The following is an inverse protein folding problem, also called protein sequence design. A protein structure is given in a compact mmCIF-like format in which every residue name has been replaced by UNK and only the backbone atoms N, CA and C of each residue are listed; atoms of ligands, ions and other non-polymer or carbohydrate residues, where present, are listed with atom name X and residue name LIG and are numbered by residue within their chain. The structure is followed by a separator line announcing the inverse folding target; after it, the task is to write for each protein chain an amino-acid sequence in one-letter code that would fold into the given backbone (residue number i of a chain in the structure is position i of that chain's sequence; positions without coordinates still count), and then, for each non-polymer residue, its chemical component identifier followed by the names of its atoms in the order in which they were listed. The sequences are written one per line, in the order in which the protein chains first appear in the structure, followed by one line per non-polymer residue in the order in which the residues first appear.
data_IF_592528798331
#
_entry.id   IF_592528798331
#
_cell.length_a   1.000
_cell.length_b   1.000
_cell.length_c   1.000
_cell.angle_alpha   90.00
_cell.angle_beta   90.00
_cell.angle_gamma   90.00
#
_symmetry.space_group_name_H-M   'P 1'
#
loop_
_entity.id
_entity.type
_entity.pdbx_description
1 polymer ?
#
# COMPACT_ATOMS: atom_id res chain seq x y z
N UNK A 1 7.64 -27.40 1.31
CA UNK A 1 7.48 -26.21 0.87
C UNK A 1 6.08 -25.22 1.25
N UNK A 2 5.74 -24.09 1.88
CA UNK A 2 4.80 -23.52 2.62
C UNK A 2 4.01 -23.24 1.90
N UNK A 3 2.36 -22.80 2.55
CA UNK A 3 1.50 -22.54 1.44
C UNK A 3 2.06 -20.81 1.70
N UNK A 4 2.14 -20.12 3.20
CA UNK A 4 2.00 -18.83 2.97
C UNK A 4 3.66 -18.25 3.94
N UNK A 5 4.59 -17.61 3.56
CA UNK A 5 5.28 -17.01 4.16
C UNK A 5 5.73 -15.49 4.57
N UNK A 6 5.67 -15.68 6.21
CA UNK A 6 4.76 -14.26 6.56
C UNK A 6 6.57 -13.22 6.77
N UNK A 7 6.92 -12.25 6.55
CA UNK A 7 8.00 -11.48 6.88
C UNK A 7 7.69 -10.07 7.52
N UNK A 8 8.44 -10.09 8.46
CA UNK A 8 8.53 -8.90 9.41
C UNK A 8 9.98 -8.57 9.31
N UNK A 9 9.80 -6.86 9.20
CA UNK A 9 10.89 -6.01 9.14
C UNK A 9 11.22 -5.28 10.18
N UNK A 10 11.87 -4.77 10.71
CA UNK A 10 12.38 -4.73 12.36
C UNK A 10 13.35 -3.47 12.23
N UNK A 11 13.02 -2.54 12.07
CA UNK A 11 14.38 -1.48 12.77
C UNK A 11 14.31 -1.03 14.38
N UNK A 12 14.92 -0.65 15.53
CA UNK A 12 14.62 -0.23 16.19
C UNK A 12 12.83 0.09 16.79
N UNK A 13 12.99 -1.46 16.63
CA UNK A 13 11.08 -1.26 17.01
C UNK A 13 10.74 -2.78 18.22
N UNK A 14 11.61 -2.77 18.95
CA UNK A 14 11.54 -3.77 19.87
C UNK A 14 10.40 -4.44 20.40
N UNK A 15 9.94 -3.22 20.85
CA UNK A 15 7.93 -3.78 21.47
C UNK A 15 7.03 -3.63 20.52
N UNK A 16 6.98 -3.31 19.06
CA UNK A 16 6.56 -3.71 18.06
C UNK A 16 7.08 -5.00 17.71
N UNK A 17 7.75 -5.07 17.34
CA UNK A 17 8.48 -6.92 17.00
C UNK A 17 7.57 -7.85 17.66
N UNK A 18 8.07 -7.30 18.85
CA UNK A 18 7.08 -8.49 20.14
C UNK A 18 6.27 -8.83 20.26
N UNK A 19 5.07 -7.62 19.82
CA UNK A 19 3.91 -7.62 19.92
C UNK A 19 3.59 -8.52 18.29
N UNK A 20 4.08 -8.56 17.01
CA UNK A 20 4.11 -8.57 15.48
C UNK A 20 4.54 -10.13 16.01
N UNK A 21 5.63 -10.53 16.59
CA UNK A 21 5.76 -12.22 17.06
C UNK A 21 4.89 -12.59 17.58
N UNK A 22 4.34 -12.07 18.58
CA UNK A 22 3.38 -13.13 19.41
C UNK A 22 2.05 -12.63 18.80
N UNK A 23 1.67 -11.93 17.80
CA UNK A 23 0.44 -12.22 16.90
C UNK A 23 0.29 -13.24 16.09
N UNK A 24 1.67 -13.61 15.71
CA UNK A 24 1.99 -14.83 14.28
C UNK A 24 1.81 -15.67 14.98
N UNK A 25 2.63 -16.00 16.31
CA UNK A 25 2.39 -17.47 16.70
C UNK A 25 1.76 -17.43 17.25
N UNK A 26 0.76 -16.55 17.73
CA UNK A 26 -0.82 -17.12 17.95
C UNK A 26 -1.91 -17.89 17.49
N UNK A 27 -1.46 -17.70 16.14
CA UNK A 27 -2.59 -18.02 14.56
C UNK A 27 -2.57 -19.44 14.93
N UNK A 28 -4.21 -19.80 14.55
CA UNK A 28 -4.27 -21.33 15.01
C UNK A 28 -3.62 -22.27 13.62
N UNK A 29 -3.81 -21.01 12.27
CA UNK A 29 -2.92 -22.07 11.13
C UNK A 29 -1.33 -21.98 11.76
N UNK A 30 -0.97 -23.08 11.14
CA UNK A 30 0.55 -23.74 11.43
C UNK A 30 1.22 -23.79 10.53
N UNK A 31 1.15 -23.89 9.02
CA UNK A 31 1.48 -24.30 8.19
C UNK A 31 2.08 -22.66 7.71
N UNK A 32 3.14 -21.63 7.58
CA UNK A 32 3.57 -20.84 7.52
C UNK A 32 5.00 -21.03 7.59
N UNK A 33 5.91 -20.06 6.81
CA UNK A 33 7.36 -19.71 6.93
C UNK A 33 7.03 -18.44 7.38
N UNK A 34 8.03 -18.68 9.23
CA UNK A 34 8.06 -17.07 9.52
C UNK A 34 9.69 -16.33 9.40
N UNK A 35 9.42 -15.20 8.73
CA UNK A 35 11.23 -14.66 8.87
C UNK A 35 10.61 -13.16 9.08
N UNK A 36 12.34 -13.11 9.77
CA UNK A 36 12.61 -11.62 10.27
C UNK A 36 13.57 -10.98 9.90
N UNK A 37 13.41 -9.87 9.24
CA UNK A 37 14.88 -8.84 8.71
C UNK A 37 14.63 -8.28 9.65
N UNK A 38 15.83 -7.77 10.58
CA UNK A 38 16.43 -6.78 11.44
C UNK A 38 17.51 -5.98 11.11
N UNK A 39 17.56 -4.18 10.81
CA UNK A 39 18.14 -3.54 10.14
C UNK A 39 18.96 -3.08 11.54
N UNK A 40 19.84 -4.39 11.82
CA UNK A 40 20.60 -4.37 13.12
C UNK A 40 20.58 -2.88 13.92
N UNK A 41 19.28 -3.66 14.60
CA UNK A 41 18.73 -2.94 15.49
C UNK A 41 19.13 -3.09 17.00
N UNK A 42 19.26 -1.96 17.84
CA UNK A 42 20.50 -1.84 19.48
C UNK A 42 19.30 -1.47 20.34
N UNK A 43 18.20 -1.73 20.14
CA UNK A 43 17.36 -1.59 20.99
C UNK A 43 16.60 -2.47 22.10
N UNK A 44 17.55 -3.86 21.89
CA UNK A 44 16.95 -4.94 22.35
C UNK A 44 16.31 -5.99 21.28
N UNK A 45 15.97 -5.59 20.04
CA UNK A 45 15.40 -6.93 19.66
C UNK A 45 16.07 -7.45 19.03
N UNK A 46 17.13 -7.92 18.75
CA UNK A 46 17.96 -9.10 18.31
C UNK A 46 17.36 -9.87 19.57
N UNK A 47 17.40 -9.42 20.71
CA UNK A 47 17.48 -10.82 22.21
C UNK A 47 16.05 -10.82 22.00
N UNK A 48 15.21 -10.45 21.31
CA UNK A 48 13.68 -10.81 21.19
C UNK A 48 13.59 -11.85 19.93
N UNK A 49 14.27 -11.62 18.80
CA UNK A 49 14.83 -12.96 17.76
C UNK A 49 15.22 -13.75 18.55
N UNK A 50 16.43 -14.21 18.99
CA UNK A 50 16.92 -15.10 19.68
C UNK A 50 16.32 -15.90 20.66
N UNK A 51 15.24 -15.17 21.56
CA UNK A 51 13.96 -15.76 22.32
C UNK A 51 13.26 -16.46 21.74
N UNK A 52 12.75 -16.08 20.04
CA UNK A 52 12.10 -16.96 19.75
C UNK A 52 12.19 -17.85 17.97
N UNK A 53 13.98 -17.86 18.37
CA UNK A 53 14.47 -18.51 17.14
C UNK A 53 14.06 -19.71 16.61
N UNK A 54 13.20 -20.74 17.60
CA UNK A 54 12.60 -21.96 17.16
C UNK A 54 11.44 -21.94 16.35
N UNK A 55 11.04 -20.68 16.86
CA UNK A 55 9.79 -20.20 16.15
C UNK A 55 9.80 -19.50 14.63
N UNK A 56 10.49 -19.20 14.31
CA UNK A 56 11.51 -18.19 13.33
C UNK A 56 11.82 -19.04 12.31
N UNK A 57 11.57 -19.39 10.92
CA UNK A 57 12.32 -19.85 9.91
C UNK A 57 13.14 -19.30 9.85
N UNK A 58 13.49 -18.28 9.32
CA UNK A 58 14.63 -17.28 8.77
C UNK A 58 14.93 -15.94 9.70
N UNK A 59 15.78 -15.75 9.98
CA UNK A 59 16.08 -14.62 10.89
C UNK A 59 17.51 -14.11 10.60
N UNK A 60 18.13 -12.76 10.08
CA UNK A 60 18.72 -11.94 9.95
C UNK A 60 18.88 -10.12 10.37
N UNK A 61 20.04 -10.24 11.12
CA UNK A 61 20.40 -8.76 11.88
C UNK A 61 21.23 -8.25 11.15
N UNK A 62 21.62 -6.79 10.26
CA UNK A 62 22.70 -6.53 9.55
C UNK A 62 21.98 -5.00 8.67
N UNK A 63 22.55 -4.22 8.91
CA UNK A 63 22.12 -2.84 8.02
C UNK A 63 21.52 -2.88 6.49
N UNK A 64 20.55 -2.16 6.54
CA UNK A 64 20.06 -2.43 5.38
C UNK A 64 20.28 -1.14 4.80
N UNK A 65 19.87 -0.34 3.59
CA UNK A 65 19.90 0.83 2.99
C UNK A 65 18.12 1.42 3.15
N UNK A 66 17.46 0.47 3.49
CA UNK A 66 15.80 1.14 3.50
C UNK A 66 15.05 0.11 3.82
N UNK A 67 13.50 0.44 3.99
CA UNK A 67 12.72 -0.42 4.32
C UNK A 67 12.33 -1.21 3.05
N UNK A 68 12.58 -1.38 1.74
CA UNK A 68 12.14 -2.10 0.79
C UNK A 68 13.79 -3.12 0.32
N UNK A 69 15.17 -2.68 0.74
CA UNK A 69 15.67 -3.47 0.25
C UNK A 69 15.77 -4.55 1.72
N UNK A 70 15.45 -4.36 2.82
CA UNK A 70 15.04 -5.12 4.16
C UNK A 70 13.76 -6.34 3.95
N UNK A 71 12.74 -5.94 3.02
CA UNK A 71 11.63 -6.43 2.19
C UNK A 71 12.39 -7.34 1.17
N UNK A 72 12.91 -6.42 0.28
CA UNK A 72 13.56 -7.57 -0.59
C UNK A 72 14.19 -8.65 -0.06
N UNK A 73 15.19 -8.53 1.09
CA UNK A 73 16.08 -9.32 1.67
C UNK A 73 15.09 -10.42 2.25
N UNK A 74 13.92 -10.79 2.72
CA UNK A 74 12.78 -11.27 3.29
C UNK A 74 11.96 -11.99 2.25
N UNK A 75 11.88 -11.31 0.75
CA UNK A 75 11.57 -12.14 -0.28
C UNK A 75 12.09 -12.88 -0.92
N UNK A 76 13.73 -12.41 -1.16
CA UNK A 76 15.04 -13.40 -1.07
C UNK A 76 15.10 -14.58 -0.59
N UNK A 77 14.86 -14.34 0.70
CA UNK A 77 14.95 -15.71 1.80
C UNK A 77 13.99 -16.91 1.68
N UNK A 78 12.62 -16.42 1.67
CA UNK A 78 11.39 -17.11 1.55
C UNK A 78 11.09 -18.05 0.65
N UNK A 79 10.82 -18.96 0.86
CA UNK A 79 10.33 -20.39 0.18
C UNK A 79 8.80 -20.62 -0.78
N UNK A 80 8.07 -19.68 0.54
CA UNK A 80 6.65 -20.03 0.08
C UNK A 80 5.95 -19.52 -1.19
N UNK A 81 4.96 -20.13 -0.88
CA UNK A 81 3.76 -19.59 -2.40
C UNK A 81 3.33 -18.04 -2.47
N UNK A 82 2.48 -17.84 -1.32
CA UNK A 82 2.10 -16.15 -1.27
C UNK A 82 2.90 -16.13 -0.19
N UNK A 83 3.68 -14.60 -0.08
CA UNK A 83 4.14 -13.66 0.98
C UNK A 83 2.80 -12.73 1.58
N UNK A 84 3.10 -12.47 2.72
CA UNK A 84 2.06 -11.39 3.78
C UNK A 84 3.44 -10.35 3.98
N UNK A 85 3.74 -9.02 4.41
CA UNK A 85 4.51 -8.54 4.97
C UNK A 85 3.73 -7.95 6.26
N UNK A 86 4.15 -8.75 7.15
CA UNK A 86 3.31 -7.79 8.69
C UNK A 86 5.12 -7.11 9.57
N UNK A 87 4.84 -5.94 9.20
CA UNK A 87 6.24 -5.54 9.65
C UNK A 87 6.08 -5.22 11.44
N UNK A 88 6.89 -4.71 11.97
CA UNK A 88 7.00 -4.75 13.79
C UNK A 88 6.25 -3.59 14.02
N UNK A 89 5.21 -4.15 15.11
CA UNK A 89 4.10 -3.03 14.86
C UNK A 89 2.50 -3.41 15.14
N UNK A 90 2.55 -4.01 13.51
CA UNK A 90 1.44 -4.82 13.01
C UNK A 90 0.80 -5.99 13.54
N UNK A 91 -0.47 -6.23 13.54
CA UNK A 91 -0.75 -7.82 14.11
C UNK A 91 -2.18 -8.08 13.69
N UNK A 92 -2.23 -9.25 13.37
CA UNK A 92 -2.94 -10.43 13.01
C UNK A 92 -4.44 -9.99 13.93
N UNK A 93 -5.42 -9.85 12.71
CA UNK A 93 -6.54 -9.23 13.53
C UNK A 93 -7.57 -10.23 14.58
N UNK A 94 -7.27 -11.87 14.51
CA UNK A 94 -7.38 -12.41 15.31
C UNK A 94 -6.75 -13.28 15.41
N UNK A 95 -6.85 -14.41 16.26
CA UNK A 95 -5.73 -15.57 16.48
C UNK A 95 -6.29 -16.85 15.31
N UNK A 96 -7.32 -16.43 14.65
CA UNK A 96 -7.89 -17.54 13.52
C UNK A 96 -8.09 -16.76 12.22
N UNK A 97 -7.10 -15.30 11.98
CA UNK A 97 -6.98 -14.56 10.83
C UNK A 97 -6.81 -15.31 9.70
N UNK A 98 -5.60 -16.13 9.93
CA UNK A 98 -4.74 -16.76 8.72
C UNK A 98 -5.30 -17.90 8.57
N UNK A 99 -5.84 -18.85 9.43
CA UNK A 99 -6.84 -19.86 8.70
C UNK A 99 -8.36 -19.56 8.28
N UNK A 100 -9.05 -18.25 8.46
CA UNK A 100 -10.23 -17.81 7.67
C UNK A 100 -9.61 -17.45 6.19
N UNK A 101 -8.31 -16.49 6.02
CA UNK A 101 -8.07 -16.19 4.85
C UNK A 101 -7.38 -17.35 4.14
N UNK A 102 -6.97 -18.44 4.28
CA UNK A 102 -6.10 -19.68 4.08
C UNK A 102 -7.61 -20.17 3.12
N UNK A 103 -8.58 -20.70 3.90
CA UNK A 103 -9.76 -21.09 3.86
C UNK A 103 -10.87 -20.09 2.44
N UNK A 104 -10.68 -18.89 2.64
CA UNK A 104 -11.32 -18.03 1.12
C UNK A 104 -10.19 -17.75 0.51
N UNK A 105 -9.14 -17.89 0.48
CA UNK A 105 -8.19 -18.04 -0.77
C UNK A 105 -8.56 -19.49 -1.84
N UNK A 106 -9.58 -19.37 -2.04
CA UNK A 106 -9.86 -20.15 -3.02
C UNK A 106 -9.55 -19.74 -4.93
N UNK A 107 -9.35 -20.89 -5.58
CA UNK A 107 -9.02 -20.37 -6.72
C UNK A 107 -7.17 -20.13 -6.53
N UNK A 108 -6.55 -19.70 -8.05
CA UNK A 108 -4.97 -19.46 -8.50
C UNK A 108 -5.13 -17.92 -8.78
N UNK A 109 -5.31 -16.76 -7.67
CA UNK A 109 -5.33 -15.56 -7.98
C UNK A 109 -3.49 -14.98 -7.88
N UNK A 110 -3.18 -14.13 -8.26
CA UNK A 110 -1.74 -13.75 -8.28
C UNK A 110 -1.72 -12.95 -6.97
N UNK A 111 -2.45 -12.01 -6.44
CA UNK A 111 -3.13 -11.55 -5.35
C UNK A 111 -3.98 -11.93 -4.64
N UNK A 112 -4.11 -12.53 -3.07
CA UNK A 112 -5.08 -11.63 -2.32
C UNK A 112 -5.28 -10.51 -1.26
N UNK A 113 -6.33 -9.99 -1.08
CA UNK A 113 -6.61 -9.10 -0.38
C UNK A 113 -7.77 -8.70 0.66
N UNK A 114 -7.58 -8.46 2.07
CA UNK A 114 -8.60 -7.97 2.89
C UNK A 114 -8.39 -6.46 3.14
N UNK A 115 -9.43 -6.12 4.55
CA UNK A 115 -9.38 -5.17 5.07
C UNK A 115 -8.34 -4.92 6.31
N UNK A 116 -8.38 -3.55 6.67
CA UNK A 116 -7.72 -3.33 7.77
C UNK A 116 -8.37 -2.96 8.87
N UNK A 117 -7.57 -3.30 9.83
CA UNK A 117 -8.65 -2.33 10.96
C UNK A 117 -7.70 -1.35 11.55
N UNK A 118 -8.10 0.35 11.92
CA UNK A 118 -7.13 1.45 12.30
C UNK A 118 -7.18 1.46 13.85
N UNK A 119 -6.50 1.69 14.67
CA UNK A 119 -6.93 2.61 15.69
C UNK A 119 -6.35 3.97 15.57
N UNK A 120 -7.54 4.31 15.31
CA UNK A 120 -7.33 6.27 16.00
C UNK A 120 -7.21 6.76 17.36
N UNK A 121 -5.99 6.78 17.20
CA UNK A 121 -5.11 7.05 18.96
C UNK A 121 -6.26 8.50 19.30
N UNK A 122 -6.77 9.37 18.27
CA UNK A 122 -7.41 11.06 18.52
C UNK A 122 -8.69 10.24 19.04
N UNK A 123 -9.44 9.63 18.43
CA UNK A 123 -10.74 9.10 18.51
C UNK A 123 -11.24 7.84 19.69
N UNK A 124 -10.22 6.99 19.83
CA UNK A 124 -10.57 5.81 20.37
C UNK A 124 -11.45 4.76 19.53
N UNK A 125 -11.51 4.73 18.69
CA UNK A 125 -12.51 3.94 17.98
C UNK A 125 -11.68 3.51 16.80
N UNK A 126 -12.18 1.95 16.27
CA UNK A 126 -11.68 1.38 15.64
C UNK A 126 -12.32 1.46 14.27
N UNK A 127 -11.37 1.92 13.16
CA UNK A 127 -12.30 2.49 11.81
C UNK A 127 -11.87 1.28 10.72
N UNK A 128 -12.63 0.31 10.59
CA UNK A 128 -12.74 -0.15 9.42
C UNK A 128 -12.16 -0.16 7.96
N UNK A 129 -11.02 -0.40 7.44
CA UNK A 129 -10.77 0.44 6.35
C UNK A 129 -10.50 -0.68 5.01
N UNK A 130 -11.68 -0.63 4.25
CA UNK A 130 -12.61 -1.42 3.36
C UNK A 130 -11.77 -1.54 1.73
N UNK A 131 -11.69 -1.81 0.80
CA UNK A 131 -11.12 -1.92 -0.21
C UNK A 131 -11.93 -2.49 -1.01
N UNK A 132 -12.35 -2.15 -2.48
CA UNK A 132 -13.00 -2.17 -3.18
C UNK A 132 -12.90 -4.05 -4.11
N UNK A 133 -14.02 -4.33 -4.50
CA UNK A 133 -13.54 -5.55 -5.11
C UNK A 133 -13.06 -5.75 -6.37
N UNK A 134 -13.09 -4.44 -7.03
CA UNK A 134 -12.52 -4.34 -8.72
C UNK A 134 -11.60 -2.72 -8.48
N UNK A 135 -10.36 -3.17 -8.49
CA UNK A 135 -9.26 -2.04 -8.74
C UNK A 135 -8.66 -1.48 -9.84
N UNK A 136 -8.67 -0.03 -10.02
CA UNK A 136 -8.95 0.69 -11.47
C UNK A 136 -7.15 1.44 -11.05
N UNK A 137 -6.66 2.20 -12.21
CA UNK A 137 -5.99 3.14 -12.08
C UNK A 137 -6.39 4.25 -11.36
N UNK A 138 -7.75 4.68 -11.15
CA UNK A 138 -8.30 5.45 -10.85
C UNK A 138 -7.91 5.42 -9.34
N UNK A 139 -8.85 4.41 -8.36
CA UNK A 139 -8.48 3.75 -6.92
C UNK A 139 -6.67 3.96 -6.76
N UNK A 140 -5.52 3.55 -7.45
CA UNK A 140 -4.37 3.84 -7.04
C UNK A 140 -3.64 5.11 -6.90
N UNK A 141 -4.34 5.99 -7.95
CA UNK A 141 -4.13 7.37 -8.08
C UNK A 141 -4.59 7.89 -6.81
N UNK A 142 -5.25 7.67 -5.82
CA UNK A 142 -5.98 8.01 -4.70
C UNK A 142 -5.44 7.25 -3.35
N UNK A 143 -5.38 6.16 -3.07
CA UNK A 143 -5.06 4.74 -2.40
C UNK A 143 -3.88 4.40 -2.74
N UNK A 144 -4.03 2.83 -1.79
CA UNK A 144 -3.09 1.50 -2.50
C UNK A 144 -3.76 0.69 -1.39
N UNK A 145 -3.24 -0.67 -2.08
CA UNK A 145 -3.61 -2.02 -1.28
C UNK A 145 -2.68 -2.07 -0.32
N UNK A 146 -2.69 -2.72 0.87
CA UNK A 146 -2.01 -2.55 2.20
C UNK A 146 -1.24 -3.99 2.51
N UNK A 147 0.33 -3.77 2.05
CA UNK A 147 0.91 -4.77 2.11
C UNK A 147 0.69 -5.95 3.05
N UNK A 148 0.70 -5.12 4.43
CA UNK A 148 -0.21 -5.73 5.41
C UNK A 148 -1.53 -6.82 5.37
N UNK A 149 -2.26 -6.48 4.67
CA UNK A 149 -3.69 -7.28 4.22
C UNK A 149 -4.01 -7.91 3.09
N UNK A 150 -2.00 -8.16 2.14
CA UNK A 150 -2.66 -9.11 0.96
C UNK A 150 -1.19 -10.01 0.72
N UNK A 151 -2.11 -11.60 0.37
CA UNK A 151 -1.23 -12.71 0.45
C UNK A 151 -0.90 -12.18 -1.25
N UNK A 152 0.73 -11.99 -1.64
CA UNK A 152 1.47 -11.86 -3.11
C UNK A 152 1.83 -12.88 -3.65
N UNK A 153 1.59 -13.82 -4.12
CA UNK A 153 2.47 -14.79 -5.14
C UNK A 153 3.96 -14.56 -4.89
N UNK A 154 4.41 -15.45 -4.13
CA UNK A 154 6.23 -14.85 -4.64
C UNK A 154 6.76 -15.00 -6.18
N UNK A 155 6.17 -15.49 -6.90
CA UNK A 155 6.32 -15.47 -8.47
C UNK A 155 6.43 -13.98 -9.14
N UNK A 156 5.49 -13.45 -8.40
CA UNK A 156 5.26 -11.93 -9.07
C UNK A 156 6.77 -10.99 -8.69
N UNK A 157 7.65 -11.49 -7.71
CA UNK A 157 8.50 -10.42 -7.83
C UNK A 157 9.93 -10.81 -8.07
N UNK A 158 9.74 -12.10 -9.19
CA UNK A 158 10.58 -12.36 -10.21
C UNK A 158 10.19 -12.03 -11.45
N UNK A 159 8.95 -12.17 -11.74
CA UNK A 159 8.00 -11.52 -13.28
C UNK A 159 7.81 -10.17 -13.57
N UNK A 160 7.44 -9.57 -12.15
CA UNK A 160 7.51 -8.09 -12.71
C UNK A 160 9.12 -7.39 -11.67
N UNK A 161 8.81 -7.29 -10.77
CA UNK A 161 10.06 -6.52 -9.25
C UNK A 161 10.43 -6.89 -8.52
N UNK A 162 11.64 -7.05 -7.69
CA UNK A 162 11.75 -6.67 -6.38
C UNK A 162 10.81 -5.25 -6.17
N UNK A 163 10.86 -4.92 -4.92
CA UNK A 163 10.27 -3.37 -4.76
C UNK A 163 11.97 -2.38 -5.13
N UNK A 164 11.16 -1.47 -5.56
CA UNK A 164 12.14 -0.52 -6.15
C UNK A 164 12.86 0.18 -4.73
N UNK A 165 14.60 -0.01 -4.80
CA UNK A 165 15.01 0.56 -3.15
C UNK A 165 15.28 1.94 -3.77
N UNK A 166 15.28 2.64 -4.82
CA UNK A 166 15.41 4.61 -4.78
C UNK A 166 14.18 5.02 -4.51
N UNK A 167 12.80 4.12 -4.36
CA UNK A 167 11.42 4.66 -3.21
C UNK A 167 11.73 4.69 -1.83
N UNK A 168 11.60 5.77 -1.14
CA UNK A 168 11.55 5.60 0.10
C UNK A 168 10.59 5.06 1.39
N UNK A 169 9.45 5.53 0.02
CA UNK A 169 7.85 5.15 1.41
C UNK A 169 6.58 4.81 0.15
N UNK A 170 7.10 4.70 -1.16
CA UNK A 170 6.11 4.35 -1.88
C UNK A 170 6.31 2.97 -2.76
N UNK A 171 7.04 2.11 -2.39
CA UNK A 171 7.56 1.44 -3.35
C UNK A 171 6.65 -0.14 -3.32
N UNK A 172 6.23 -0.35 -2.35
CA UNK A 172 5.12 -1.44 -2.24
C UNK A 172 3.97 -0.93 -3.33
N UNK A 173 3.39 0.32 -3.13
CA UNK A 173 2.34 0.67 -3.93
C UNK A 173 2.87 0.82 -5.34
N UNK A 174 4.02 1.17 -5.86
CA UNK A 174 4.19 1.21 -6.95
C UNK A 174 4.23 -0.53 -7.54
N UNK A 175 4.26 -1.44 -6.43
CA UNK A 175 4.43 -2.61 -6.88
C UNK A 175 3.48 -3.26 -7.39
N UNK A 176 2.39 -2.57 -6.68
CA UNK A 176 0.68 -3.00 -6.83
C UNK A 176 0.13 -2.41 -7.93
N UNK A 177 0.79 -0.78 -8.34
CA UNK A 177 -0.16 -0.72 -9.01
C UNK A 177 0.69 -1.01 -10.73
N UNK A 178 1.94 -1.70 -10.77
CA UNK A 178 2.47 -2.33 -11.81
C UNK A 178 1.26 -3.34 -11.81
N UNK A 179 1.52 -4.55 -11.05
CA UNK A 179 0.87 -5.65 -11.20
C UNK A 179 -0.74 -5.97 -11.47
N UNK A 180 -1.69 -5.02 -11.11
CA UNK A 180 -2.85 -4.88 -11.32
C UNK A 180 -3.01 -4.17 -12.52
N UNK A 181 -2.42 -2.92 -12.89
CA UNK A 181 -2.77 -2.18 -13.94
C UNK A 181 -2.07 -2.23 -15.42
N UNK A 182 -0.79 -2.31 -14.97
CA UNK A 182 0.20 -2.99 -16.17
C UNK A 182 -0.01 -4.26 -16.90
N UNK A 183 0.38 -5.32 -15.55
CA UNK A 183 0.98 -6.62 -15.83
C UNK A 183 -0.34 -7.49 -15.90
N UNK A 184 -1.67 -6.63 -15.44
CA UNK A 184 -3.22 -7.74 -15.21
C UNK A 184 -2.87 -8.81 -14.09
N UNK A 185 -2.11 -8.32 -13.22
CA UNK A 185 -2.36 -9.70 -12.54
C UNK A 185 -3.40 -10.19 -11.87
N UNK A 186 -4.03 -11.15 -11.65
CA UNK A 186 -5.21 -11.55 -11.28
C UNK A 186 -5.31 -11.39 -9.91
N UNK A 187 -6.27 -11.02 -9.27
CA UNK A 187 -6.70 -10.84 -7.88
C UNK A 187 -8.28 -10.97 -7.13
N UNK A 188 -8.23 -10.95 -5.47
CA UNK A 188 -9.35 -11.39 -5.67
C UNK A 188 -9.38 -10.43 -3.66
N UNK A 189 -10.62 -9.90 -3.91
CA UNK A 189 -10.65 -9.47 -2.42
C UNK A 189 -11.45 -10.25 -1.27
N UNK A 190 -10.76 -11.23 -0.10
CA UNK A 190 -11.33 -12.29 0.61
C UNK A 190 -12.09 -11.44 1.77
N UNK A 191 -12.43 -10.24 1.18
CA UNK A 191 -13.48 -9.71 2.71
C UNK A 191 -13.67 -10.04 3.99
N UNK A 192 -12.04 -10.27 4.49
CA UNK A 192 -12.26 -10.21 6.12
C UNK A 192 -11.18 -9.08 6.52
N UNK A 193 -11.22 -9.22 7.84
CA UNK A 193 -9.60 -7.91 8.07
C UNK A 193 -8.91 -9.13 8.53
N UNK A 194 -7.39 -8.45 7.88
CA UNK A 194 -6.19 -9.45 8.07
C UNK A 194 -5.37 -8.71 9.11
N UNK A 195 -5.27 -7.17 9.16
CA UNK A 195 -4.61 -6.77 10.32
C UNK A 195 -4.92 -5.41 10.80
N UNK A 196 -4.31 -5.30 12.18
CA UNK A 196 -4.61 -3.86 12.82
C UNK A 196 -3.13 -3.52 12.18
N UNK A 197 -3.29 -2.24 11.89
CA UNK A 197 -2.20 -1.34 10.99
C UNK A 197 -2.11 -0.91 12.46
N UNK A 198 -0.54 -0.65 12.54
CA UNK A 198 0.47 0.59 13.44
C UNK A 198 0.02 1.96 12.63
N UNK A 199 0.07 3.03 13.06
CA UNK A 199 0.42 4.16 12.59
C UNK A 199 1.36 4.86 12.70
N UNK A 200 2.53 4.40 13.78
CA UNK A 200 3.59 4.56 13.29
C UNK A 200 5.19 4.49 12.39
N UNK A 201 4.44 3.68 11.48
CA UNK A 201 5.05 3.84 10.16
C UNK A 201 5.41 4.58 10.06
N UNK A 202 6.61 4.85 8.96
CA UNK A 202 7.08 5.80 8.27
C UNK A 202 5.94 6.28 7.24
N UNK A 203 5.67 6.09 6.40
CA UNK A 203 4.57 6.49 5.46
C UNK A 203 3.37 7.05 6.26
N UNK A 204 2.97 6.68 6.84
CA UNK A 204 2.01 7.23 8.07
C UNK A 204 2.46 8.83 8.94
N UNK A 205 3.99 8.67 8.93
CA UNK A 205 4.16 10.32 9.47
C UNK A 205 4.04 11.51 8.55
N UNK A 206 2.90 12.16 9.47
CA UNK A 206 2.72 13.77 8.48
C UNK A 206 3.38 14.03 7.59
N UNK A 207 5.36 14.52 8.18
CA UNK A 207 6.57 14.49 7.22
C UNK A 207 6.73 14.10 6.11
N UNK A 208 6.82 12.65 5.95
CA UNK A 208 6.71 12.13 4.89
C UNK A 208 5.37 12.07 3.40
N UNK A 209 4.29 12.75 4.05
CA UNK A 209 3.32 13.21 3.29
C UNK A 209 3.49 13.67 1.73
N UNK A 210 4.72 14.59 1.55
CA UNK A 210 4.95 15.50 0.36
C UNK A 210 5.77 14.19 -0.17
N UNK A 211 6.83 13.47 0.13
CA UNK A 211 7.79 12.75 0.03
C UNK A 211 6.34 11.24 -1.12
N UNK A 212 5.77 10.78 -0.04
CA UNK A 212 4.85 10.13 -0.27
C UNK A 212 4.43 10.13 -1.85
N UNK A 213 3.66 12.07 -2.15
CA UNK A 213 3.10 12.24 -3.03
C UNK A 213 3.74 12.58 -4.37
N UNK A 214 5.34 12.89 -4.29
CA UNK A 214 6.37 13.41 -5.48
C UNK A 214 6.64 11.45 -6.04
N UNK A 215 7.02 10.69 -4.96
CA UNK A 215 7.33 9.29 -5.40
C UNK A 215 6.28 8.84 -5.87
N UNK A 216 4.56 8.79 -5.38
CA UNK A 216 3.82 8.31 -6.38
C UNK A 216 3.68 9.27 -7.84
N UNK A 217 3.71 10.38 -7.82
CA UNK A 217 3.84 10.97 -9.32
C UNK A 217 4.98 10.62 -9.87
N UNK A 218 6.20 10.59 -9.29
CA UNK A 218 7.03 10.27 -10.56
C UNK A 218 7.09 8.57 -11.28
N UNK A 219 6.38 7.39 -9.96
CA UNK A 219 5.82 6.45 -11.00
C UNK A 219 4.78 6.72 -11.84
N UNK A 220 3.66 7.24 -11.30
CA UNK A 220 2.64 7.47 -12.25
C UNK A 220 2.99 8.41 -13.74
N UNK A 221 3.86 9.70 -13.61
CA UNK A 221 4.24 9.94 -14.66
C UNK A 221 5.52 8.90 -15.71
N UNK A 222 5.95 7.79 -14.80
CA UNK A 222 7.02 7.21 -15.72
C UNK A 222 6.17 6.11 -16.23
N UNK A 223 5.47 4.67 -15.73
CA UNK A 223 4.30 4.07 -16.20
C UNK A 223 3.29 4.29 -16.89
N UNK A 224 2.65 5.42 -17.09
CA UNK A 224 1.26 6.20 -17.26
C UNK A 224 1.47 7.31 -17.94
N UNK A 225 2.58 7.67 -18.36
CA UNK A 225 2.75 9.32 -19.41
C UNK A 225 1.71 9.42 -20.34
N UNK A 226 1.01 8.30 -20.82
CA UNK A 226 0.26 8.42 -21.83
C UNK A 226 -1.01 8.93 -21.68
N UNK A 227 -1.55 8.42 -20.33
CA UNK A 227 -2.84 8.30 -19.70
C UNK A 227 -3.18 9.21 -18.22
N UNK A 228 -1.77 9.56 -17.73
CA UNK A 228 -2.31 10.10 -16.49
C UNK A 228 -2.72 11.74 -16.60
N UNK A 229 -2.42 12.64 -16.95
CA UNK A 229 -2.58 13.56 -17.95
C UNK A 229 -3.64 13.72 -17.79
N UNK A 230 -4.61 13.46 -19.45
CA UNK A 230 -6.12 12.93 -19.36
C UNK A 230 -6.43 12.56 -18.15
N UNK A 231 -6.38 11.41 -17.55
CA UNK A 231 -6.90 10.93 -16.03
C UNK A 231 -7.21 12.14 -15.27
N UNK A 232 -5.87 13.09 -15.17
CA UNK A 232 -6.09 14.26 -14.06
C UNK A 232 -7.20 15.58 -14.54
N UNK A 233 -6.78 15.61 -16.08
CA UNK A 233 -8.06 16.26 -16.93
C UNK A 233 -9.57 16.16 -16.22
N UNK A 234 -9.64 14.85 -16.73
CA UNK A 234 -11.04 13.95 -16.28
C UNK A 234 -11.66 14.04 -14.99
N UNK A 235 -10.86 13.79 -13.88
CA UNK A 235 -11.26 14.28 -12.14
C UNK A 235 -11.50 15.85 -12.33
N UNK A 236 -10.53 15.91 -12.83
CA UNK A 236 -11.23 18.00 -12.42
C UNK A 236 -12.16 18.29 -13.43
N UNK A 237 -12.75 17.61 -14.59
CA UNK A 237 -13.91 17.74 -15.36
C UNK A 237 -15.73 17.03 -14.36
N UNK A 238 -15.07 15.92 -13.42
CA UNK A 238 -15.94 15.63 -12.51
C UNK A 238 -16.10 16.04 -11.66
N UNK A 239 -15.32 17.60 -10.77
CA UNK A 239 -15.63 18.29 -9.72
C UNK A 239 -16.99 18.77 -9.41
N UNK A 240 -17.48 19.01 -8.54
CA UNK A 240 -18.93 19.42 -8.28
C UNK A 240 -19.02 20.85 -8.66
N UNK A 241 -18.11 22.07 -8.68
CA UNK A 241 -17.73 23.09 -9.42
C UNK A 241 -18.22 22.96 -11.07
N UNK A 242 -16.91 22.20 -11.46
CA UNK A 242 -17.23 21.89 -13.48
C UNK A 242 -18.69 21.36 -13.42
N UNK A 243 -19.10 20.55 -12.66
CA UNK A 243 -21.02 19.64 -12.91
C UNK A 243 -22.00 20.87 -12.87
N UNK A 244 -21.56 22.08 -12.26
CA UNK A 244 -22.58 23.02 -11.83
C UNK A 244 -22.14 24.17 -13.22
N UNK A 245 -20.90 24.29 -13.52
CA UNK A 245 -20.90 25.65 -14.44
C UNK A 245 -21.89 24.75 -15.75
N UNK A 246 -21.54 23.31 -16.10
CA UNK A 246 -22.06 22.50 -17.18
C UNK A 246 -23.95 22.33 -17.18
N UNK A 247 -24.13 22.40 -15.80
CA UNK A 247 -25.76 22.10 -15.65
C UNK A 247 -25.83 24.23 -15.98
N UNK A 248 -25.26 25.13 -15.55
CA UNK A 248 -25.68 26.52 -15.73
C UNK A 248 -25.99 26.53 -17.73
N UNK A 249 -24.83 26.00 -18.44
CA UNK A 249 -25.18 26.16 -19.77
C UNK A 249 -26.57 25.83 -20.47
N UNK A 250 -26.55 24.74 -19.71
CA UNK A 250 -28.37 24.80 -20.00
C UNK A 250 -29.47 25.84 -19.95
N UNK A 251 -29.20 26.79 -19.64
CA UNK A 251 -30.07 28.11 -19.21
C UNK A 251 -29.26 29.41 -20.15
N UNK A 252 -29.86 30.00 -20.94
CA UNK A 252 -29.35 30.79 -21.84
C UNK A 252 -28.90 32.49 -21.10
N UNK A 253 -29.68 32.51 -19.57
CA UNK A 253 -29.47 33.63 -19.63
C UNK A 253 -28.48 33.81 -18.34
N UNK A 254 -28.39 32.46 -17.29
CA UNK A 254 -27.33 32.06 -16.63
C UNK A 254 -25.54 32.11 -17.72
N UNK A 255 -25.91 31.41 -18.39
CA UNK A 255 -24.83 30.82 -19.17
C UNK A 255 -23.82 32.29 -19.31
N UNK A 256 -25.04 33.36 -20.02
CA UNK A 256 -24.39 34.50 -21.09
C UNK A 256 -23.78 35.68 -19.52
N UNK A 257 -24.26 35.37 -18.36
CA UNK A 257 -23.31 35.85 -17.31
C UNK A 257 -22.56 35.68 -16.96
N UNK A 258 -22.50 33.96 -16.69
CA UNK A 258 -21.19 33.52 -16.18
C UNK A 258 -20.01 33.90 -17.44
N UNK A 259 -20.12 33.81 -18.93
CA UNK A 259 -18.99 33.90 -19.97
C UNK A 259 -18.76 35.38 -19.66
N UNK A 260 -20.07 36.46 -19.52
CA UNK A 260 -19.20 38.02 -19.48
C UNK A 260 -18.84 38.18 -18.36
N UNK A 261 -18.90 37.60 -17.24
CA UNK A 261 -17.61 37.72 -15.94
C UNK A 261 -16.23 36.64 -16.12
N UNK A 262 -16.26 35.84 -17.06
CA UNK A 262 -15.25 35.18 -17.14
C UNK A 262 -14.41 36.11 -18.23
N UNK A 263 -14.68 36.23 -19.19
CA UNK A 263 -14.42 37.05 -19.89
C UNK A 263 -13.53 37.95 -19.08
N UNK A 264 -14.53 39.08 -18.63
CA UNK A 264 -14.07 40.53 -17.57
C UNK A 264 -12.95 40.00 -16.39
N UNK A 265 -12.76 38.40 -16.42
CA UNK A 265 -11.75 38.33 -15.08
C UNK A 265 -10.62 37.40 -15.64
N UNK A 266 -10.67 37.36 -17.08
CA UNK A 266 -9.22 36.88 -17.97
C UNK A 266 -8.99 38.34 -18.69
N UNK A 267 -9.33 38.85 -18.59
CA UNK A 267 -8.90 40.47 -18.71
C UNK A 267 -7.85 40.92 -17.67
N UNK A 268 -7.69 40.67 -16.67
CA UNK A 268 -6.86 41.35 -15.77
C UNK A 268 -5.81 39.69 -15.17
N UNK A 269 -5.78 38.53 -15.68
CA UNK A 269 -4.97 37.79 -15.47
C UNK A 269 -3.71 37.69 -16.68
N UNK A 270 -2.74 36.92 -16.41
CA UNK A 270 -1.69 37.01 -17.41
C UNK A 270 -2.37 36.36 -18.39
N UNK A 271 -1.76 36.10 -19.76
CA UNK A 271 -1.95 35.68 -20.97
C UNK A 271 -1.27 33.68 -20.84
N UNK A 272 -2.14 33.30 -20.77
CA UNK A 272 -1.44 31.87 -20.35
C UNK A 272 0.02 31.84 -21.70
N UNK A 273 0.99 30.86 -21.02
CA UNK A 273 1.89 31.21 -22.02
C UNK A 273 1.48 29.70 -22.97
N UNK A 274 1.14 29.97 -23.82
CA UNK A 274 1.27 28.90 -25.41
C UNK A 274 3.24 28.13 -25.50
N UNK A 275 3.15 28.04 -24.50
CA UNK A 275 4.49 27.04 -24.58
C UNK A 275 4.50 26.04 -25.49
N UNK A 276 4.78 26.39 -26.60
CA UNK A 276 4.78 25.20 -27.77
C UNK A 276 4.64 24.19 -27.60
N UNK A 277 4.33 23.91 -29.21
CA UNK A 277 4.08 21.94 -29.75
C UNK A 277 5.14 21.74 -29.25
#
# INVERSE_FOLDING_TARGET
MHKIGIITINYNQKEGLRKTIESILNQTFSDFEYIVIDGNSTDGSKEIVEQHKHNITYAVSESDTGIYNAMNKGILASNAEYLLFLNSGDCFYQNDTLAKAVELMTGDYGIYYGNLICLNKKRKRMEEWTFPKKLTLGFFVQNSLPHQGSFIKKELFSSISLYNENLKVASDWEFFIIAICVKMVSYKHIGIIISEYDFSGISSDPKNFQLVHSEKQYALNYYFAAVIDDYRLIKELESKRIKNILYLKQFRIPWKLLKGFSNFLLWFLPKPNHASK
#
